data_IF_612173649092
#
_entry.id   IF_612173649092
#
_cell.length_a   1.000
_cell.length_b   1.000
_cell.length_c   1.000
_cell.angle_alpha   90.00
_cell.angle_beta   90.00
_cell.angle_gamma   90.00
#
_symmetry.space_group_name_H-M   'P 1'
#
loop_
_entity.id
_entity.type
_entity.pdbx_description
1 polymer ?
#
# COMPACT_ATOMS: atom_id res chain seq x y z
N UNK A 1 8.13 33.80 -29.87
CA UNK A 1 7.24 32.58 -29.20
C UNK A 1 7.83 31.78 -28.21
N UNK A 2 9.18 31.32 -28.20
CA UNK A 2 9.70 30.41 -26.38
C UNK A 2 9.73 31.11 -25.77
N UNK A 3 9.79 32.74 -25.48
CA UNK A 3 9.82 33.71 -24.12
C UNK A 3 8.29 33.77 -23.52
N UNK A 4 7.29 33.96 -24.40
CA UNK A 4 5.89 33.68 -24.37
C UNK A 4 5.37 32.31 -23.68
N UNK A 5 5.49 31.46 -24.39
CA UNK A 5 5.63 30.18 -23.93
C UNK A 5 6.33 30.36 -22.08
N UNK A 6 7.57 30.62 -22.30
CA UNK A 6 7.96 30.46 -21.10
C UNK A 6 7.51 31.33 -19.53
N UNK A 7 6.90 32.46 -19.88
CA UNK A 7 6.57 33.62 -19.52
C UNK A 7 4.96 32.82 -18.99
N UNK A 8 4.30 32.57 -19.36
CA UNK A 8 3.20 31.15 -20.03
C UNK A 8 3.63 30.52 -19.00
N UNK A 9 4.33 29.40 -19.01
CA UNK A 9 4.14 28.39 -17.73
C UNK A 9 4.91 28.99 -16.59
N UNK A 10 5.29 29.68 -16.43
CA UNK A 10 6.40 30.77 -14.52
C UNK A 10 4.85 30.66 -14.22
N UNK A 11 3.86 31.66 -14.87
CA UNK A 11 2.60 32.53 -14.23
C UNK A 11 1.77 31.37 -14.07
N UNK A 12 1.25 30.30 -14.93
CA UNK A 12 0.58 29.29 -14.66
C UNK A 12 1.36 28.02 -14.01
N UNK A 13 2.02 27.50 -13.08
CA UNK A 13 3.11 26.93 -13.04
C UNK A 13 2.05 26.56 -12.28
N UNK A 14 1.26 26.86 -10.98
CA UNK A 14 0.28 26.31 -9.89
C UNK A 14 -0.69 25.60 -10.80
N UNK A 15 -1.40 25.71 -11.66
CA UNK A 15 -2.48 25.01 -12.42
C UNK A 15 -1.83 24.31 -13.67
N UNK A 16 -0.64 24.05 -14.04
CA UNK A 16 -0.40 22.98 -14.84
C UNK A 16 0.19 21.55 -13.64
N UNK A 17 0.84 22.34 -12.49
CA UNK A 17 1.25 21.30 -11.45
C UNK A 17 0.09 20.32 -10.97
N UNK A 18 -0.96 21.65 -10.55
CA UNK A 18 -2.37 20.70 -9.97
C UNK A 18 -3.05 19.86 -11.36
N UNK A 19 -3.03 20.11 -12.47
CA UNK A 19 -3.78 19.47 -13.66
C UNK A 19 -2.75 18.28 -14.16
N UNK A 20 -1.57 18.44 -14.02
CA UNK A 20 -0.41 16.73 -14.13
C UNK A 20 -0.93 16.08 -12.31
N UNK A 21 -0.95 16.83 -11.09
CA UNK A 21 -1.75 15.82 -10.42
C UNK A 21 -2.37 15.10 -10.54
N UNK A 22 -3.91 15.75 -10.87
CA UNK A 22 -4.91 15.67 -10.98
C UNK A 22 -4.46 14.35 -12.26
N UNK A 23 -4.32 14.31 -13.62
CA UNK A 23 -4.46 13.37 -14.45
C UNK A 23 -3.41 11.99 -13.49
N UNK A 24 -2.26 12.05 -13.18
CA UNK A 24 -1.60 11.60 -12.32
C UNK A 24 -2.52 10.89 -10.92
N UNK A 25 -3.08 11.22 -10.51
CA UNK A 25 -4.35 10.64 -9.53
C UNK A 25 -4.89 9.69 -10.17
N UNK A 26 -5.49 10.12 -11.46
CA UNK A 26 -6.40 9.29 -12.46
C UNK A 26 -5.65 8.29 -12.67
N UNK A 27 -4.96 8.20 -12.89
CA UNK A 27 -3.77 7.34 -13.97
C UNK A 27 -3.11 6.01 -12.47
N UNK A 28 -3.19 7.10 -11.55
CA UNK A 28 -2.87 5.66 -9.75
C UNK A 28 -3.10 4.55 -10.01
N UNK A 29 -4.26 4.32 -9.56
CA UNK A 29 -4.82 2.77 -10.35
C UNK A 29 -4.50 2.02 -11.10
N UNK A 30 -4.42 2.50 -12.46
CA UNK A 30 -3.62 2.08 -13.74
C UNK A 30 -1.80 1.58 -13.24
N UNK A 31 -1.67 2.17 -13.12
CA UNK A 31 0.03 2.16 -13.02
C UNK A 31 -0.01 1.50 -12.04
N UNK A 32 -0.43 1.09 -10.25
CA UNK A 32 -0.71 0.11 -9.92
C UNK A 32 -0.47 -1.22 -10.03
N UNK A 33 -2.27 -1.28 -10.61
CA UNK A 33 -2.47 -2.16 -11.01
C UNK A 33 -1.56 -3.02 -12.38
N UNK A 34 -0.30 -2.25 -12.97
CA UNK A 34 -0.34 -3.05 -13.76
C UNK A 34 1.68 -3.59 -12.77
N UNK A 35 1.72 -2.80 -12.49
CA UNK A 35 2.92 -2.96 -11.14
C UNK A 35 2.85 -4.38 -10.57
N UNK A 36 1.43 -4.30 -9.85
CA UNK A 36 0.81 -5.59 -9.57
C UNK A 36 0.85 -7.10 -10.29
N UNK A 37 0.64 -6.67 -11.37
CA UNK A 37 -0.06 -7.99 -12.22
C UNK A 37 1.47 -7.96 -12.79
N UNK A 38 2.71 -7.09 -12.95
CA UNK A 38 4.33 -7.49 -13.21
C UNK A 38 4.79 -8.76 -11.87
N UNK A 39 4.31 -7.97 -11.16
CA UNK A 39 4.80 -8.82 -9.50
C UNK A 39 4.16 -10.10 -9.51
N UNK A 40 2.97 -10.75 -9.75
CA UNK A 40 2.19 -11.72 -9.59
C UNK A 40 2.46 -12.55 -11.00
N UNK A 41 3.13 -12.04 -12.40
CA UNK A 41 3.21 -12.89 -13.42
C UNK A 41 4.07 -13.64 -13.04
N UNK A 42 4.93 -14.41 -12.34
CA UNK A 42 6.21 -15.03 -12.33
C UNK A 42 5.23 -16.20 -11.36
N UNK A 43 4.53 -15.78 -10.84
CA UNK A 43 3.70 -16.71 -9.68
C UNK A 43 2.09 -17.31 -10.70
N UNK A 44 1.66 -16.60 -11.34
CA UNK A 44 0.76 -16.92 -11.95
C UNK A 44 1.07 -18.14 -13.40
N UNK A 45 2.59 -18.21 -13.81
CA UNK A 45 3.23 -18.76 -14.65
C UNK A 45 3.25 -20.09 -14.05
N UNK A 46 3.84 -20.51 -12.68
CA UNK A 46 3.88 -21.47 -11.67
C UNK A 46 2.53 -22.29 -11.94
N UNK A 47 1.40 -21.40 -11.60
CA UNK A 47 -0.06 -22.34 -11.73
C UNK A 47 -0.34 -22.73 -13.00
N UNK A 48 0.31 -21.55 -13.64
CA UNK A 48 -0.47 -22.08 -15.22
C UNK A 48 0.23 -23.78 -15.37
N UNK A 49 1.73 -24.07 -15.22
CA UNK A 49 2.29 -24.74 -15.23
C UNK A 49 1.45 -25.74 -14.23
N UNK A 50 0.88 -25.68 -13.31
CA UNK A 50 0.57 -26.89 -12.86
C UNK A 50 -0.65 -27.28 -12.92
N UNK A 51 -1.41 -26.93 -13.54
CA UNK A 51 -2.90 -26.96 -14.66
C UNK A 51 -2.78 -27.25 -15.84
N UNK A 52 -1.10 -27.40 -16.39
CA UNK A 52 -1.02 -28.38 -17.91
C UNK A 52 -0.83 -29.77 -17.47
N UNK A 53 -0.49 -29.76 -15.99
CA UNK A 53 0.10 -31.35 -15.87
C UNK A 53 -1.89 -32.17 -15.73
N UNK A 54 -3.06 -31.55 -15.14
CA UNK A 54 -4.18 -31.73 -15.41
C UNK A 54 -4.53 -32.41 -16.78
N UNK A 55 -5.24 -33.55 -16.68
CA UNK A 55 -5.41 -34.07 -18.00
C UNK A 55 -7.42 -34.00 -18.79
N UNK A 56 -7.51 -32.98 -18.29
CA UNK A 56 -8.71 -32.40 -18.59
C UNK A 56 -8.74 -31.46 -19.84
N UNK A 57 -9.49 -31.56 -20.97
CA UNK A 57 -9.39 -30.90 -21.67
C UNK A 57 -10.13 -29.18 -22.03
N UNK A 58 -10.95 -29.10 -20.87
CA UNK A 58 -11.63 -27.88 -20.33
C UNK A 58 -10.33 -26.74 -19.56
N UNK A 59 -9.82 -27.80 -19.06
CA UNK A 59 -8.35 -26.94 -17.71
C UNK A 59 -7.56 -26.65 -18.91
N UNK A 60 -7.08 -27.48 -20.00
CA UNK A 60 -5.91 -26.80 -20.96
C UNK A 60 -5.99 -25.93 -21.61
N UNK A 61 -7.52 -25.43 -22.19
CA UNK A 61 -7.93 -24.76 -23.20
C UNK A 61 -8.70 -23.52 -22.41
N UNK A 62 -8.68 -23.23 -21.33
CA UNK A 62 -8.92 -22.20 -20.33
C UNK A 62 -7.93 -22.02 -19.42
N UNK A 63 -6.63 -22.67 -19.53
CA UNK A 63 -5.70 -22.65 -19.01
C UNK A 63 -4.79 -21.35 -18.28
N UNK A 64 -4.80 -20.21 -18.80
CA UNK A 64 -4.60 -18.63 -18.97
C UNK A 64 -5.46 -18.28 -17.86
N UNK A 65 -6.40 -18.29 -18.23
CA UNK A 65 -7.35 -17.47 -17.24
C UNK A 65 -7.60 -18.12 -16.07
N UNK A 66 -7.92 -19.04 -15.87
CA UNK A 66 -7.71 -20.38 -14.80
C UNK A 66 -6.80 -20.05 -14.01
N UNK A 67 -5.98 -19.97 -14.02
CA UNK A 67 -4.12 -19.68 -13.60
C UNK A 67 -4.70 -18.18 -12.75
N UNK A 68 -4.99 -17.25 -13.60
CA UNK A 68 -5.11 -16.11 -13.02
C UNK A 68 -6.33 -16.04 -11.95
N UNK A 69 -7.58 -16.48 -12.04
CA UNK A 69 -8.56 -16.67 -11.53
C UNK A 69 -8.14 -17.64 -9.97
N UNK A 70 -7.19 -18.73 -9.95
CA UNK A 70 -7.08 -19.64 -9.01
C UNK A 70 -6.23 -18.23 -8.14
N UNK A 71 -5.01 -17.60 -8.78
CA UNK A 71 -4.14 -16.44 -8.09
C UNK A 71 -4.70 -15.92 -6.93
N UNK A 72 -5.80 -15.20 -8.11
CA UNK A 72 -6.00 -14.03 -6.84
C UNK A 72 -7.52 -14.69 -5.81
N UNK A 73 -7.98 -15.66 -6.02
CA UNK A 73 -8.31 -16.68 -5.05
C UNK A 73 -7.70 -16.97 -3.85
N UNK A 74 -6.17 -17.47 -4.17
CA UNK A 74 -5.34 -17.77 -3.66
C UNK A 74 -5.07 -16.13 -2.73
N UNK A 75 -4.55 -15.52 -2.92
CA UNK A 75 -4.40 -13.95 -2.29
C UNK A 75 -5.84 -13.53 -1.60
N UNK A 76 -6.88 -13.66 -2.26
CA UNK A 76 -7.79 -13.27 -1.33
C UNK A 76 -8.03 -14.27 0.04
N UNK A 77 -7.62 -15.35 -0.19
CA UNK A 77 -7.58 -16.19 0.68
C UNK A 77 -6.83 -16.23 2.33
N UNK A 78 -5.37 -15.82 1.74
CA UNK A 78 -4.13 -15.62 2.51
C UNK A 78 -4.85 -14.03 3.19
N UNK A 79 -5.34 -13.28 2.18
CA UNK A 79 -5.75 -12.40 2.93
C UNK A 79 -6.42 -12.25 3.93
N UNK A 80 -7.51 -12.35 3.69
CA UNK A 80 -8.94 -13.37 4.31
C UNK A 80 -8.09 -13.74 5.68
N UNK A 81 -7.24 -14.69 5.98
CA UNK A 81 -6.46 -15.44 7.11
C UNK A 81 -5.84 -14.52 7.58
N UNK A 82 -5.27 -13.70 6.91
CA UNK A 82 -4.02 -12.94 7.52
C UNK A 82 -4.92 -11.69 8.41
N UNK A 83 -5.86 -11.11 7.91
CA UNK A 83 -6.91 -10.39 8.28
C UNK A 83 -7.68 -11.15 10.03
N UNK A 84 -8.01 -12.39 10.16
CA UNK A 84 -8.52 -13.70 11.06
C UNK A 84 -7.50 -13.62 12.10
N UNK A 85 -6.23 -13.61 11.89
CA UNK A 85 -5.28 -13.73 12.51
C UNK A 85 -4.14 -12.35 13.54
N UNK A 86 -4.06 -12.00 12.61
CA UNK A 86 -3.51 -10.49 12.56
C UNK A 86 -4.27 -9.50 13.40
N UNK A 87 -5.70 -9.18 12.88
CA UNK A 87 -6.67 -8.14 13.91
C UNK A 87 -6.76 -8.30 15.25
N UNK A 88 -7.06 -9.89 15.65
CA UNK A 88 -7.30 -10.24 17.34
C UNK A 88 -5.98 -9.84 18.24
N UNK A 89 -5.02 -10.81 17.02
CA UNK A 89 -3.37 -10.23 17.89
C UNK A 89 -3.49 -8.99 18.15
N UNK A 90 -3.16 -8.05 17.01
CA UNK A 90 -3.30 -6.59 17.49
C UNK A 90 -3.74 -5.97 18.45
N UNK A 91 -5.11 -6.13 18.42
CA UNK A 91 -6.36 -5.82 19.42
C UNK A 91 -5.63 -6.41 20.89
N UNK A 92 -5.34 -7.91 21.10
CA UNK A 92 -5.10 -8.24 22.12
C UNK A 92 -3.06 -7.66 22.97
N UNK A 93 -2.87 -7.37 22.34
CA UNK A 93 -1.33 -6.42 22.40
C UNK A 93 -1.19 -5.19 22.78
N UNK A 94 -2.32 -4.64 22.00
CA UNK A 94 -2.78 -3.02 22.39
C UNK A 94 -3.79 -3.19 24.02
N UNK A 95 -4.56 -3.93 24.26
CA UNK A 95 -4.61 -4.19 25.58
C UNK A 95 -3.94 -4.54 26.45
N UNK A 96 -3.16 -5.23 25.99
CA UNK A 96 -2.00 -5.86 27.40
C UNK A 96 -0.98 -4.24 27.26
N UNK A 97 -0.77 -3.80 26.17
CA UNK A 97 -0.06 -2.54 26.54
C UNK A 97 -0.51 -1.32 27.39
N UNK A 98 -2.34 -1.14 26.83
CA UNK A 98 -2.49 -0.26 27.96
C UNK A 98 -3.09 -0.75 29.20
N UNK A 99 -2.83 -1.97 30.07
CA UNK A 99 -3.19 -2.87 31.17
C UNK A 99 -2.11 -2.50 32.08
N UNK A 100 -0.52 -2.85 31.24
CA UNK A 100 0.62 -2.59 31.73
C UNK A 100 1.20 -1.10 32.02
N UNK A 101 0.47 -0.20 31.13
CA UNK A 101 0.76 1.01 31.11
C UNK A 101 0.52 1.63 32.86
N UNK A 102 -0.36 1.66 33.48
CA UNK A 102 0.09 2.11 35.38
C UNK A 102 1.18 1.46 35.90
N UNK A 103 1.30 0.02 35.53
CA UNK A 103 2.57 -0.56 36.23
C UNK A 103 3.46 0.20 35.96
N UNK A 104 4.14 0.55 34.39
CA UNK A 104 5.18 1.30 34.15
C UNK A 104 5.23 2.71 34.69
N UNK A 105 3.84 3.36 34.65
CA UNK A 105 4.12 4.75 36.04
C UNK A 105 4.30 4.51 37.03
N UNK A 106 3.99 3.64 38.07
CA UNK A 106 4.04 2.98 39.01
C UNK A 106 6.16 2.98 39.54
N UNK A 107 6.21 2.29 38.38
CA UNK A 107 8.00 2.37 38.40
C UNK A 107 8.71 3.23 38.36
N UNK A 108 8.27 4.13 37.18
CA UNK A 108 8.97 5.52 36.87
C UNK A 108 8.77 6.40 38.07
N UNK A 109 7.39 6.46 38.55
CA UNK A 109 7.50 7.50 40.04
C UNK A 109 8.30 7.06 41.12
N UNK A 110 8.29 5.55 41.20
CA UNK A 110 9.16 4.93 42.19
C UNK A 110 10.90 5.44 41.78
N UNK A 111 11.38 4.89 40.68
CA UNK A 111 12.65 5.88 40.23
C UNK A 111 13.16 6.90 40.59
N UNK A 112 11.92 8.27 39.66
CA UNK A 112 12.15 9.72 40.26
C UNK A 112 12.30 9.60 41.59
N UNK A 113 11.52 9.40 42.70
CA UNK A 113 11.63 9.53 43.92
C UNK A 113 12.83 8.76 44.55
N UNK A 114 13.43 7.39 43.56
CA UNK A 114 14.69 7.36 44.51
C UNK A 114 15.63 8.28 44.16
N UNK A 115 15.80 8.84 43.04
CA UNK A 115 16.94 9.90 42.43
C UNK A 115 16.80 11.23 43.55
N UNK A 116 15.31 11.52 43.75
CA UNK A 116 15.02 12.63 44.72
C UNK A 116 15.85 12.90 46.05
N UNK A 117 15.96 11.34 46.86
CA UNK A 117 16.31 10.81 47.97
C UNK A 117 18.04 11.19 47.73
N UNK A 118 18.65 11.18 46.26
CA UNK A 118 19.50 10.81 46.39
C UNK A 118 20.23 12.69 46.07
N UNK A 119 19.55 13.12 46.25
CA UNK A 119 19.54 14.98 45.78
C UNK A 119 20.12 15.23 44.25
N UNK A 120 19.39 14.68 43.33
CA UNK A 120 19.93 14.31 41.91
C UNK A 120 18.78 15.38 41.23
N UNK A 121 17.65 15.41 41.56
CA UNK A 121 16.74 16.25 40.84
C UNK A 121 15.51 16.73 41.91
N UNK A 122 14.99 18.29 41.42
CA UNK A 122 14.05 18.47 41.88
C UNK A 122 12.66 17.50 41.26
N UNK A 123 11.62 16.77 42.53
CA UNK A 123 10.56 16.03 41.83
C UNK A 123 9.46 17.04 41.21
N UNK A 124 9.11 17.99 41.63
CA UNK A 124 7.95 18.94 41.21
C UNK A 124 7.47 19.38 39.58
N UNK A 125 8.76 19.23 38.85
CA UNK A 125 8.66 19.74 37.47
C UNK A 125 8.58 18.60 37.05
N UNK A 126 9.02 17.17 37.46
CA UNK A 126 8.88 15.88 36.71
C UNK A 126 7.44 15.29 37.27
N UNK A 127 6.98 15.12 38.29
CA UNK A 127 5.67 14.88 38.57
C UNK A 127 4.56 15.78 37.56
N UNK A 128 4.55 16.88 37.50
CA UNK A 128 3.69 17.11 36.61
C UNK A 128 3.99 17.01 35.35
N UNK A 129 5.37 16.70 34.45
CA UNK A 129 5.19 16.07 33.64
C UNK A 129 4.59 15.02 33.26
N UNK A 130 4.82 14.12 34.02
CA UNK A 130 4.48 12.57 34.12
C UNK A 130 3.38 12.50 34.21
N UNK A 131 2.54 12.99 35.12
CA UNK A 131 1.06 13.24 35.64
C UNK A 131 0.31 13.90 34.07
N UNK A 132 1.15 14.63 33.91
CA UNK A 132 0.08 15.28 31.97
C UNK A 132 0.21 14.02 31.22
N UNK A 133 2.09 13.51 30.48
CA UNK A 133 2.04 12.37 30.05
C UNK A 133 0.75 10.89 30.14
N UNK A 134 0.88 10.56 31.72
CA UNK A 134 0.31 9.78 31.88
C UNK A 134 -1.32 9.80 31.56
N UNK A 135 -1.60 11.34 31.66
CA UNK A 135 -2.99 11.76 31.74
C UNK A 135 -3.78 11.32 30.04
N UNK A 136 -2.96 11.95 29.12
CA UNK A 136 -3.25 11.61 28.03
C UNK A 136 -2.47 9.78 27.31
N UNK A 137 -1.77 9.06 28.30
CA UNK A 137 -1.21 7.94 27.94
C UNK A 137 -2.33 6.59 28.94
N UNK A 138 -3.90 7.50 29.25
CA UNK A 138 -4.33 6.60 29.95
C UNK A 138 -5.22 5.48 29.04
N UNK A 139 -4.76 4.33 29.92
CA UNK A 139 -5.89 3.06 28.78
C UNK A 139 -7.28 3.57 28.21
N UNK A 140 -7.90 4.15 29.25
CA UNK A 140 -9.40 4.71 28.95
C UNK A 140 -9.05 5.57 27.08
N UNK A 141 -8.26 6.81 27.41
CA UNK A 141 -8.04 7.33 26.48
C UNK A 141 -7.39 6.91 25.24
N UNK A 142 -6.67 6.09 25.63
CA UNK A 142 -5.66 5.41 24.44
C UNK A 142 -6.94 4.75 23.21
N UNK A 143 -7.37 3.55 23.63
CA UNK A 143 -8.61 2.99 23.83
C UNK A 143 -9.48 3.93 23.11
N UNK A 144 -9.98 4.84 23.66
CA UNK A 144 -11.07 5.47 23.02
C UNK A 144 -10.35 6.45 21.60
N UNK A 145 -9.18 6.77 21.75
CA UNK A 145 -8.38 7.58 20.86
C UNK A 145 -8.27 6.53 19.58
N UNK A 146 -7.61 4.99 19.49
CA UNK A 146 -8.15 4.05 18.57
C UNK A 146 -9.19 3.75 18.05
N UNK A 147 -10.70 3.56 18.74
CA UNK A 147 -11.49 3.62 18.76
C UNK A 147 -12.33 4.34 18.09
N UNK A 148 -12.05 5.62 17.99
CA UNK A 148 -12.79 7.10 17.71
C UNK A 148 -11.93 6.51 16.05
N UNK A 149 -10.47 6.77 15.99
CA UNK A 149 -9.45 6.54 14.77
C UNK A 149 -10.16 5.36 13.75
N UNK A 150 -10.42 3.98 14.51
CA UNK A 150 -11.31 3.21 13.70
C UNK A 150 -12.16 3.32 13.38
N UNK A 151 -13.39 4.00 14.09
CA UNK A 151 -14.86 4.18 13.42
C UNK A 151 -14.37 5.55 12.52
N UNK A 152 -13.62 6.57 12.68
CA UNK A 152 -13.81 7.50 11.65
C UNK A 152 -13.12 7.04 10.66
N UNK A 153 -12.48 5.91 10.74
CA UNK A 153 -12.12 5.54 9.49
C UNK A 153 -13.72 5.26 8.78
N UNK A 154 -14.56 4.31 9.50
CA UNK A 154 -15.84 4.41 9.25
C UNK A 154 -16.68 5.84 8.54
N UNK A 155 -16.26 7.34 9.04
CA UNK A 155 -16.86 8.29 9.56
C UNK A 155 -16.07 8.92 7.66
N UNK A 156 -14.94 8.83 7.32
CA UNK A 156 -14.24 9.02 6.70
C UNK A 156 -14.93 8.42 5.12
N UNK A 157 -16.31 8.82 4.68
CA UNK A 157 -17.32 8.22 3.67
C UNK A 157 -16.79 8.49 2.47
N UNK A 158 -16.37 10.11 2.11
CA UNK A 158 -15.66 10.07 1.08
C UNK A 158 -14.12 9.54 0.29
N UNK A 159 -13.05 9.51 1.41
CA UNK A 159 -11.77 8.83 1.52
C UNK A 159 -12.27 7.22 1.02
N UNK A 160 -12.83 6.99 2.51
CA UNK A 160 -13.35 5.57 2.01
C UNK A 160 -13.50 5.02 0.66
N UNK A 161 -15.05 5.45 0.67
CA UNK A 161 -15.98 5.27 -0.85
C UNK A 161 -14.42 5.19 -1.90
N UNK A 162 -13.96 6.38 -1.90
CA UNK A 162 -12.71 6.63 -3.05
C UNK A 162 -11.66 5.45 -3.24
N UNK A 163 -11.37 4.99 -1.99
CA UNK A 163 -10.03 3.91 -1.41
C UNK A 163 -10.58 2.57 -2.09
N UNK A 164 -11.71 1.98 -1.23
CA UNK A 164 -12.35 0.93 -2.39
C UNK A 164 -12.28 1.13 -3.81
N UNK A 165 -12.99 2.43 -4.18
CA UNK A 165 -12.91 2.30 -5.68
C UNK A 165 -11.99 2.26 -6.41
N UNK A 166 -10.74 2.73 -5.78
CA UNK A 166 -9.40 2.81 -5.98
C UNK A 166 -8.78 1.65 -6.06
N UNK A 167 -9.10 1.16 -5.09
CA UNK A 167 -8.90 -0.54 -4.55
C UNK A 167 -9.24 -1.50 -5.85
N UNK A 168 -10.63 -1.49 -6.09
CA UNK A 168 -11.38 -2.60 -6.98
C UNK A 168 -10.90 -2.07 -8.32
N UNK A 169 -10.65 -1.05 -9.07
CA UNK A 169 -9.98 -0.41 -9.92
C UNK A 169 -8.86 -0.72 -10.25
N UNK A 170 -7.99 -0.66 -9.22
CA UNK A 170 -6.51 -1.46 -9.62
C UNK A 170 -6.24 -2.99 -9.42
N UNK A 171 -7.27 -3.38 -8.67
CA UNK A 171 -7.99 -4.92 -8.91
C UNK A 171 -7.74 -5.52 -10.29
N UNK A 172 -9.14 -5.17 -11.07
CA UNK A 172 -9.87 -5.12 -12.21
C UNK A 172 -8.78 -4.98 -12.95
N UNK A 173 -7.88 -3.68 -12.77
CA UNK A 173 -7.14 -3.69 -14.28
C UNK A 173 -5.82 -4.30 -14.10
N UNK A 174 -5.23 -4.92 -12.39
CA UNK A 174 -4.16 -5.61 -12.84
C UNK A 174 -4.40 -7.51 -13.05
N UNK A 175 -5.39 -7.87 -12.88
CA UNK A 175 -6.34 -8.86 -13.77
C UNK A 175 -6.35 -9.18 -14.91
N UNK A 176 -7.12 -7.92 -15.71
CA UNK A 176 -6.99 -7.62 -17.29
C UNK A 176 -5.55 -7.18 -17.84
N UNK A 177 -4.24 -6.53 -17.16
CA UNK A 177 -3.16 -6.79 -17.43
C UNK A 177 -2.47 -8.31 -17.37
N UNK A 178 -2.82 -8.98 -16.42
CA UNK A 178 -2.57 -10.29 -16.34
C UNK A 178 -3.17 -11.49 -17.28
N UNK A 179 -4.52 -11.47 -17.68
CA UNK A 179 -4.94 -11.81 -18.98
C UNK A 179 -4.44 -11.69 -19.95
N UNK A 180 -4.60 -10.43 -20.62
CA UNK A 180 -4.07 -9.62 -21.89
C UNK A 180 -2.32 -9.54 -21.72
N UNK A 181 -1.34 -10.04 -20.71
CA UNK A 181 -0.32 -9.61 -20.74
C UNK A 181 0.18 -9.81 -22.53
N UNK A 182 0.33 -10.87 -22.99
CA UNK A 182 0.98 -10.47 -24.19
C UNK A 182 0.49 -9.61 -25.08
N UNK A 183 -0.81 -9.38 -25.27
CA UNK A 183 -1.14 -8.62 -26.47
C UNK A 183 -0.86 -6.91 -25.86
N UNK A 184 -0.80 -6.59 -24.75
CA UNK A 184 0.09 -5.56 -24.11
C UNK A 184 1.36 -5.55 -24.49
N UNK A 185 2.12 -6.38 -24.35
CA UNK A 185 3.52 -6.70 -24.87
C UNK A 185 3.51 -6.10 -26.13
N UNK A 186 3.24 -6.81 -27.36
CA UNK A 186 3.43 -7.15 -28.26
C UNK A 186 2.51 -5.34 -28.91
N UNK A 187 1.57 -4.90 -28.56
CA UNK A 187 1.59 -3.44 -28.86
C UNK A 187 2.10 -2.34 -28.42
N UNK A 188 2.91 -2.53 -27.25
CA UNK A 188 3.95 -1.98 -26.40
C UNK A 188 5.38 -1.70 -27.41
N UNK A 189 5.82 -2.56 -27.84
CA UNK A 189 6.71 -3.65 -29.05
C UNK A 189 6.36 -2.73 -30.38
N UNK A 190 5.63 -3.21 -30.97
CA UNK A 190 5.19 -1.94 -31.93
C UNK A 190 4.55 -0.45 -32.01
N UNK A 191 4.47 -0.16 -30.98
CA UNK A 191 4.40 1.07 -30.60
C UNK A 191 5.87 1.98 -30.35
N UNK A 192 6.61 1.45 -29.66
CA UNK A 192 7.95 1.78 -29.32
C UNK A 192 8.68 1.38 -30.90
N UNK A 193 8.28 0.23 -31.68
CA UNK A 193 8.96 0.74 -32.69
C UNK A 193 8.95 1.68 -33.95
N UNK A 194 7.54 2.21 -33.65
CA UNK A 194 6.93 2.79 -34.60
C UNK A 194 7.06 4.36 -34.17
N UNK A 195 7.68 4.52 -32.98
CA UNK A 195 7.70 6.19 -32.04
C UNK A 195 9.33 6.31 -32.01
N UNK A 196 10.20 4.76 -31.50
CA UNK A 196 11.84 5.17 -31.71
C UNK A 196 12.29 5.13 -32.55
N UNK A 197 13.12 6.18 -33.08
CA UNK A 197 14.35 5.58 -34.33
C UNK A 197 14.82 4.27 -34.27
N UNK A 198 14.69 4.10 -35.44
CA UNK A 198 15.72 2.51 -35.55
C UNK A 198 16.60 2.35 -34.74
N UNK A 199 17.64 3.52 -35.04
CA UNK A 199 18.83 2.93 -34.23
C UNK A 199 18.82 2.85 -33.02
N UNK A 200 17.43 4.05 -31.85
CA UNK A 200 17.24 3.61 -30.51
C UNK A 200 16.84 2.15 -30.43
N UNK A 201 15.75 1.63 -31.14
CA UNK A 201 15.37 0.21 -31.01
C UNK A 201 16.44 -0.76 -30.77
N UNK A 202 16.86 -0.29 -31.86
CA UNK A 202 18.16 -1.92 -31.75
C UNK A 202 19.06 -1.60 -30.68
N UNK A 203 19.24 -0.20 -30.14
CA UNK A 203 20.08 -0.17 -29.04
C UNK A 203 19.31 -0.74 -27.73
N UNK A 204 18.30 -0.66 -27.65
CA UNK A 204 17.87 -0.81 -26.41
C UNK A 204 17.05 -2.15 -26.36
N UNK A 205 16.98 -3.30 -27.56
CA UNK A 205 17.16 -4.34 -27.80
C UNK A 205 18.21 -5.46 -27.46
N UNK A 206 19.23 -4.74 -27.86
CA UNK A 206 20.99 -5.31 -27.28
C UNK A 206 20.81 -5.25 -25.58
N UNK A 207 20.45 -4.09 -25.06
CA UNK A 207 20.28 -3.69 -23.67
C UNK A 207 19.71 -5.14 -22.82
N UNK A 208 18.28 -5.66 -23.39
CA UNK A 208 17.22 -6.24 -23.00
C UNK A 208 17.41 -7.81 -23.14
N UNK A 209 18.54 -7.93 -24.12
CA UNK A 209 19.16 -9.43 -24.45
C UNK A 209 20.31 -9.69 -23.86
N UNK A 210 20.60 -8.83 -22.87
CA UNK A 210 22.17 -9.15 -22.28
C UNK A 210 22.16 -9.04 -20.83
N UNK A 211 20.61 -9.04 -20.66
CA UNK A 211 20.20 -9.20 -18.96
C UNK A 211 19.43 -10.68 -18.84
#
# INVERSE_FOLDING_TARGET
>A
MALIVGYLLITNYQHFVHSVSGLLGILSPFITGFVIAYLLSGSQKKIEGLLERVPLPVVKKAKHGLSVLLLYLIILFIFVLTLNYIVPLLISNLVDLANSLPTFYDHMVQFVMSLEDKGILKTAAIEKYLNSVLKDLSPERFLNQWTQALFSLGTLTKNVSSFFLNAFLTLIISIYALVFKQSILTFVEKAAHKLLSEKVYKQTQTWLNTT
#
